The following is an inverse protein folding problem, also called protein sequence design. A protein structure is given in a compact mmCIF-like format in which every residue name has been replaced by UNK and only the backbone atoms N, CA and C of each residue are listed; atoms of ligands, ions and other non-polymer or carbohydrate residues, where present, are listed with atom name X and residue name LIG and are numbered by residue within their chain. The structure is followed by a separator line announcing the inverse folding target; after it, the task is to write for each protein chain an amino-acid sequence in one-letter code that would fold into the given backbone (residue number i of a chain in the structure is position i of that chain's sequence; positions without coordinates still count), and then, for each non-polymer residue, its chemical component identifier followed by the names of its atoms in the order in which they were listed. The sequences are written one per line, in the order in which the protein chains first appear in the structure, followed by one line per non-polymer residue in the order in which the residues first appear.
data_IF_728084754752
#
_entry.id   IF_728084754752
#
_cell.length_a   1.000
_cell.length_b   1.000
_cell.length_c   1.000
_cell.angle_alpha   90.00
_cell.angle_beta   90.00
_cell.angle_gamma   90.00
#
_symmetry.space_group_name_H-M   'P 1'
#
loop_
_entity.id
_entity.type
_entity.pdbx_description
1 polymer ?
#
# COMPACT_ATOMS: atom_id res chain seq x y z
N UNK A 1 2.03 20.39 10.17
CA UNK A 1 1.94 19.06 9.35
C UNK A 1 0.99 17.37 9.60
N UNK A 2 0.06 16.98 8.89
CA UNK A 2 -0.89 15.73 9.26
C UNK A 2 0.27 14.65 9.28
N UNK A 3 0.01 13.57 10.09
CA UNK A 3 1.28 12.22 10.23
C UNK A 3 1.49 11.52 9.29
N UNK A 4 -0.09 11.09 8.83
CA UNK A 4 0.18 10.27 8.23
C UNK A 4 -1.38 10.84 6.62
N UNK A 5 -0.57 10.08 5.67
CA UNK A 5 -1.96 9.83 4.82
C UNK A 5 -2.26 8.31 4.31
N UNK A 6 -3.52 7.78 4.17
CA UNK A 6 -3.77 6.76 3.52
C UNK A 6 -4.05 6.36 2.08
N UNK A 7 -3.66 6.52 1.72
CA UNK A 7 -3.20 5.95 -0.24
C UNK A 7 -3.74 4.66 -0.33
N UNK A 8 -4.92 4.85 -1.01
CA UNK A 8 -5.69 3.05 -1.28
C UNK A 8 -5.93 2.85 -2.93
N UNK A 9 -5.47 1.92 -3.73
CA UNK A 9 -5.47 1.82 -4.80
C UNK A 9 -6.80 1.14 -4.87
N UNK A 10 -7.45 1.62 -5.60
CA UNK A 10 -9.30 1.10 -6.01
C UNK A 10 -9.39 0.95 -7.13
N UNK A 11 -10.58 -0.38 -7.96
CA UNK A 11 -10.94 -0.75 -8.63
C UNK A 11 -12.12 -0.89 -8.88
N UNK A 12 -12.50 -0.17 -10.33
CA UNK A 12 -14.27 -0.19 -10.26
C UNK A 12 -14.57 -1.54 -10.61
N UNK A 13 -14.42 -2.43 -10.53
CA UNK A 13 -14.79 -3.90 -10.90
C UNK A 13 -14.77 -4.43 -8.80
N UNK A 14 -14.50 -3.95 -8.01
CA UNK A 14 -15.01 -3.89 -6.78
C UNK A 14 -15.41 -2.68 -6.11
N UNK A 15 -16.58 -2.48 -6.21
CA UNK A 15 -17.41 -0.74 -5.78
C UNK A 15 -17.36 -0.93 -4.68
N UNK A 16 -17.90 -1.86 -4.21
CA UNK A 16 -18.30 -2.08 -2.52
C UNK A 16 -17.26 -1.90 -1.77
N UNK A 17 -15.79 -2.47 -2.07
CA UNK A 17 -14.49 -2.34 -1.54
C UNK A 17 -14.21 -0.48 -1.42
N UNK A 18 -14.71 0.11 -1.60
CA UNK A 18 -15.01 1.32 -0.97
C UNK A 18 -15.67 1.45 0.08
N UNK A 19 -16.49 1.12 0.42
CA UNK A 19 -17.60 1.41 1.35
C UNK A 19 -16.82 0.42 2.57
N UNK A 20 -16.38 -1.03 2.64
CA UNK A 20 -15.34 -1.39 3.43
C UNK A 20 -14.90 -0.93 3.74
N UNK A 21 -13.80 -0.50 3.23
CA UNK A 21 -13.03 0.66 4.16
C UNK A 21 -13.27 1.84 4.97
N UNK A 22 -14.41 2.69 4.01
CA UNK A 22 -14.91 3.88 4.63
C UNK A 22 -15.58 4.16 5.81
N UNK A 23 -16.36 2.67 5.83
CA UNK A 23 -17.57 2.42 7.09
C UNK A 23 -16.69 1.16 8.23
N UNK A 24 -15.25 1.06 8.02
CA UNK A 24 -14.79 0.17 8.81
C UNK A 24 -13.61 1.27 9.36
N UNK A 25 -12.01 0.41 8.94
CA UNK A 25 -10.79 1.43 9.43
C UNK A 25 -10.84 2.62 8.78
N UNK A 26 -11.35 3.06 8.04
CA UNK A 26 -11.21 4.10 7.05
C UNK A 26 -11.56 5.27 7.61
N UNK A 27 -12.91 4.95 8.38
CA UNK A 27 -13.96 5.65 9.00
C UNK A 27 -13.00 7.39 9.66
N UNK A 28 -13.11 8.53 9.34
CA UNK A 28 -13.01 9.55 9.62
C UNK A 28 -11.37 10.06 9.86
N UNK A 29 -10.89 9.31 8.70
CA UNK A 29 -9.30 9.38 8.13
C UNK A 29 -8.91 9.67 6.98
N UNK A 30 -7.77 10.19 6.70
CA UNK A 30 -7.40 10.99 5.67
C UNK A 30 -7.12 9.81 4.65
N UNK A 31 -8.15 9.67 3.96
CA UNK A 31 -7.78 7.88 3.08
C UNK A 31 -8.61 8.71 1.44
N UNK A 32 -7.52 8.91 0.30
CA UNK A 32 -7.85 9.10 -0.69
C UNK A 32 -7.38 7.52 -1.23
N UNK A 33 -8.36 7.92 -2.35
CA UNK A 33 -8.97 6.57 -3.54
C UNK A 33 -8.31 6.71 -4.35
N UNK A 34 -7.35 6.07 -5.44
CA UNK A 34 -7.29 6.07 -6.30
C UNK A 34 -7.52 5.24 -7.53
N UNK A 35 -7.96 5.12 -8.85
CA UNK A 35 -9.06 4.07 -9.53
C UNK A 35 -9.07 4.50 -10.66
N UNK A 36 -9.44 3.66 -11.49
CA UNK A 36 -9.37 3.52 -13.22
C UNK A 36 -10.78 4.37 -13.42
N UNK A 37 -11.71 4.65 -12.43
CA UNK A 37 -12.17 5.64 -12.26
C UNK A 37 -12.76 7.58 -11.53
N UNK A 38 -13.16 8.64 -11.89
CA UNK A 38 -13.72 9.50 -10.79
C UNK A 38 -15.18 9.19 -10.25
N UNK A 39 -14.90 9.54 -9.06
CA UNK A 39 -15.97 10.00 -8.25
C UNK A 39 -15.93 10.85 -7.42
N UNK A 40 -16.42 12.21 -7.67
CA UNK A 40 -16.25 13.47 -6.83
C UNK A 40 -17.22 13.30 -5.56
N UNK A 41 -18.05 12.58 -5.77
CA UNK A 41 -18.94 12.21 -4.25
C UNK A 41 -18.35 11.41 -3.11
N UNK A 42 -17.58 10.93 -3.62
CA UNK A 42 -16.30 9.44 -3.12
C UNK A 42 -15.19 10.06 -2.90
N UNK A 43 -15.46 11.44 -3.00
CA UNK A 43 -13.35 11.54 -3.56
C UNK A 43 -12.59 10.21 -4.15
N UNK A 44 -13.04 9.90 -5.01
CA UNK A 44 -12.25 8.97 -5.83
C UNK A 44 -11.91 9.53 -7.07
N UNK A 45 -10.07 9.41 -7.19
CA UNK A 45 -9.44 10.38 -8.35
C UNK A 45 -9.28 9.49 -9.05
N UNK A 46 -9.90 9.93 -10.29
CA UNK A 46 -8.98 8.67 -11.85
C UNK A 46 -7.73 9.09 -12.04
N UNK A 47 -6.69 7.83 -11.69
CA UNK A 47 -5.07 7.79 -12.49
C UNK A 47 -4.89 6.65 -13.31
N UNK A 48 -6.03 6.13 -13.92
CA UNK A 48 -5.46 5.20 -14.94
C UNK A 48 -7.19 4.77 -15.74
N UNK A 49 -6.79 4.47 -17.20
CA UNK A 49 -7.76 4.21 -18.07
C UNK A 49 -7.93 2.91 -18.12
N UNK A 50 -6.91 1.85 -17.87
CA UNK A 50 -7.15 0.31 -17.68
C UNK A 50 -7.95 -0.29 -16.45
N UNK A 51 -8.74 -0.91 -16.72
CA UNK A 51 -9.42 -1.63 -15.36
C UNK A 51 -9.18 -3.11 -15.56
N UNK A 52 -7.90 -3.97 -16.33
CA UNK A 52 -7.46 -4.98 -15.54
C UNK A 52 -6.63 -5.10 -14.69
N UNK A 53 -6.45 -5.94 -14.35
CA UNK A 53 -5.88 -6.45 -13.02
C UNK A 53 -3.96 -5.64 -13.50
N UNK A 54 -3.91 -5.97 -14.25
CA UNK A 54 -2.19 -5.26 -14.69
C UNK A 54 -2.46 -3.48 -14.42
N UNK A 55 -3.80 -3.11 -14.51
CA UNK A 55 -3.72 -1.84 -14.24
C UNK A 55 -3.11 -0.93 -12.55
N UNK A 56 -3.00 -2.30 -11.93
CA UNK A 56 -2.40 -1.78 -10.78
C UNK A 56 -0.65 -1.22 -11.19
N UNK A 57 0.00 -1.77 -11.38
CA UNK A 57 1.18 -0.91 -12.23
C UNK A 57 1.35 0.56 -12.62
N UNK A 58 -0.24 0.66 -13.29
CA UNK A 58 0.14 1.79 -13.81
C UNK A 58 -1.07 2.69 -13.16
N UNK A 59 -1.88 2.87 -12.07
CA UNK A 59 -2.49 3.44 -11.15
C UNK A 59 -1.11 3.59 -10.17
N UNK A 60 -0.40 2.44 -9.80
CA UNK A 60 0.20 2.92 -9.03
C UNK A 60 1.44 3.98 -8.92
N UNK A 61 2.24 3.90 -10.45
CA UNK A 61 3.33 4.49 -11.22
C UNK A 61 2.19 5.92 -11.27
N UNK A 62 1.60 6.43 -11.48
CA UNK A 62 0.33 7.75 -11.41
C UNK A 62 0.36 8.72 -10.09
N UNK A 63 -0.05 7.50 -9.13
CA UNK A 63 -0.40 8.21 -8.13
C UNK A 63 0.80 8.55 -7.24
N UNK A 64 2.26 7.61 -7.05
CA UNK A 64 3.53 8.19 -6.93
C UNK A 64 3.84 9.43 -7.70
N UNK A 65 3.25 9.76 -8.78
CA UNK A 65 3.64 10.95 -9.11
C UNK A 65 2.94 12.05 -8.99
N UNK A 66 1.46 12.17 -8.78
CA UNK A 66 0.40 12.90 -8.62
C UNK A 66 0.84 13.04 -7.50
N UNK A 67 1.22 12.54 -6.16
CA UNK A 67 1.22 12.66 -4.67
C UNK A 67 2.58 13.39 -4.24
N UNK A 68 3.80 13.59 -5.73
CA UNK A 68 4.97 13.71 -5.51
C UNK A 68 4.40 15.65 -5.67
N UNK A 69 3.39 15.86 -6.39
CA UNK A 69 3.24 17.30 -6.53
C UNK A 69 2.73 18.06 -4.79
N UNK A 70 2.40 17.18 -4.11
CA UNK A 70 1.26 17.59 -2.71
C UNK A 70 1.81 17.49 -1.93
N UNK A 71 3.33 16.64 -1.67
CA UNK A 71 3.70 16.13 -0.41
C UNK A 71 3.81 17.07 0.57
N UNK A 72 3.59 18.40 0.97
CA UNK A 72 3.93 18.91 1.68
C UNK A 72 2.92 18.97 3.17
N UNK A 73 2.47 18.49 2.79
CA UNK A 73 0.67 18.56 3.67
C UNK A 73 1.03 17.14 5.11
N UNK A 74 1.47 15.98 4.78
CA UNK A 74 1.73 14.78 5.51
C UNK A 74 3.32 14.17 5.68
N UNK A 75 3.56 14.01 6.59
CA UNK A 75 4.78 13.03 6.68
C UNK A 75 5.24 12.15 6.57
N UNK A 76 3.82 11.10 6.56
CA UNK A 76 3.83 9.74 5.89
C UNK A 76 3.10 9.58 5.35
N UNK A 77 3.32 8.66 4.07
CA UNK A 77 2.20 7.80 3.07
C UNK A 77 1.66 6.67 3.38
N UNK A 78 1.01 6.07 3.93
CA UNK A 78 0.69 4.26 3.18
C UNK A 78 0.15 3.65 2.46
N UNK A 79 0.72 3.23 1.82
CA UNK A 79 -0.25 2.50 0.22
C UNK A 79 -0.52 1.19 0.74
N UNK A 80 -1.86 0.71 -0.04
CA UNK A 80 -2.39 -0.43 0.48
C UNK A 80 -3.42 -0.51 -1.11
N UNK A 81 -3.90 -1.95 -1.08
CA UNK A 81 -4.75 -2.11 -1.77
C UNK A 81 -6.13 -1.64 -0.91
N UNK A 82 -7.11 -1.53 -2.01
CA UNK A 82 -8.91 -2.04 -1.24
C UNK A 82 -9.09 -2.64 -0.73
N UNK A 83 -8.81 -4.09 -0.35
CA UNK A 83 -9.09 -5.37 0.27
C UNK A 83 -7.94 -5.63 1.35
N UNK A 84 -7.03 -4.33 2.11
CA UNK A 84 -6.33 -4.47 2.89
C UNK A 84 -7.14 -3.68 4.71
N UNK A 85 -6.97 -4.62 5.31
CA UNK A 85 -7.20 -4.34 6.99
C UNK A 85 -6.20 -3.75 7.30
N UNK A 86 -6.64 -2.46 8.19
CA UNK A 86 -5.43 -1.82 8.60
C UNK A 86 -6.11 -1.21 10.13
N UNK A 87 -4.89 -1.61 10.98
CA UNK A 87 -4.99 -1.57 12.69
C UNK A 87 -4.61 -0.08 12.50
N UNK A 88 -5.50 0.98 12.10
CA UNK A 88 -4.43 2.38 11.93
C UNK A 88 -4.01 2.88 13.64
N UNK A 89 -4.70 2.41 14.82
CA UNK A 89 -3.86 3.03 15.56
C UNK A 89 -2.50 2.32 16.69
N UNK A 90 -2.83 1.23 15.81
CA UNK A 90 -1.70 0.11 15.77
C UNK A 90 -0.24 1.12 14.93
N UNK A 91 -0.78 1.11 13.80
CA UNK A 91 0.12 1.76 12.22
C UNK A 91 0.84 3.05 13.16
N UNK A 92 0.03 4.01 13.57
CA UNK A 92 0.14 5.13 13.95
C UNK A 92 0.44 5.27 15.15
N UNK A 93 0.58 4.38 16.31
CA UNK A 93 1.76 4.05 17.10
C UNK A 93 3.13 3.97 17.02
N UNK A 94 3.05 3.12 15.82
CA UNK A 94 4.50 3.05 15.12
C UNK A 94 5.81 3.85 14.11
N UNK A 95 4.92 4.82 13.84
CA UNK A 95 5.90 5.83 13.01
C UNK A 95 6.96 6.57 13.52
N UNK A 96 6.70 6.70 14.91
CA UNK A 96 8.05 7.05 15.51
C UNK A 96 9.05 6.42 15.15
N UNK A 97 8.96 4.87 15.10
CA UNK A 97 9.69 4.18 15.29
C UNK A 97 10.77 3.63 13.51
N UNK A 98 9.78 3.84 12.92
CA UNK A 98 10.44 3.90 11.49
C UNK A 98 11.31 4.66 11.22
N UNK A 99 12.05 4.21 10.29
CA UNK A 99 13.63 4.91 9.73
C UNK A 99 12.87 5.76 8.44
N UNK A 100 13.10 7.26 8.53
CA UNK A 100 12.51 8.14 7.70
C UNK A 100 13.14 7.55 6.00
N UNK A 101 14.51 6.80 6.11
CA UNK A 101 15.15 7.07 4.72
C UNK A 101 15.17 5.58 4.26
N UNK A 102 14.33 4.78 4.74
CA UNK A 102 13.88 3.45 4.40
C UNK A 102 12.43 3.44 3.74
N UNK A 103 11.55 2.58 3.14
CA UNK A 103 10.23 2.09 2.53
C UNK A 103 10.25 0.72 3.21
N UNK A 104 8.87 0.74 4.56
CA UNK A 104 8.57 -0.13 5.28
C UNK A 104 7.50 -0.83 4.71
N UNK A 105 7.79 -2.08 4.83
CA UNK A 105 6.47 -3.18 4.84
C UNK A 105 7.00 -4.63 4.96
N UNK A 106 6.09 -5.74 4.71
CA UNK A 106 6.69 -7.22 4.23
C UNK A 106 7.46 -7.11 3.27
N UNK A 107 9.08 -7.03 3.28
CA UNK A 107 9.71 -7.81 2.83
C UNK A 107 9.53 -8.79 1.86
N UNK A 108 9.49 -8.75 0.34
CA UNK A 108 9.69 -10.16 -0.69
C UNK A 108 10.68 -9.99 -1.33
N UNK A 109 11.11 -11.40 -1.64
CA UNK A 109 12.62 -11.39 -2.84
C UNK A 109 12.01 -12.49 -3.74
N UNK A 110 12.40 -11.47 -5.00
CA UNK A 110 12.36 -12.45 -6.10
C UNK A 110 13.88 -12.37 -6.96
N UNK A 111 14.22 -13.45 -7.49
CA UNK A 111 15.50 -13.51 -9.15
C UNK A 111 14.81 -13.71 -9.96
N UNK A 112 13.22 -13.89 -10.39
CA UNK A 112 12.65 -13.72 -11.45
C UNK A 112 11.33 -12.90 -11.56
N UNK A 113 10.22 -12.83 -12.23
CA UNK A 113 9.65 -11.88 -12.92
C UNK A 113 8.76 -12.73 -14.20
N UNK A 114 8.05 -13.19 -13.82
CA UNK A 114 6.80 -14.18 -14.73
C UNK A 114 7.99 -14.80 -15.76
N UNK A 115 8.65 -15.58 -14.91
CA UNK A 115 9.69 -16.28 -15.75
C UNK A 115 10.98 -16.07 -16.41
N UNK A 116 10.97 -14.64 -16.34
CA UNK A 116 12.06 -14.03 -16.51
C UNK A 116 12.85 -13.46 -15.78
N UNK A 117 14.47 -14.00 -15.54
CA UNK A 117 15.41 -13.29 -14.36
C UNK A 117 15.87 -12.65 -14.34
N UNK A 118 15.91 -11.82 -13.10
CA UNK A 118 15.75 -10.34 -13.15
C UNK A 118 17.48 -10.42 -12.99
N UNK A 119 18.43 -9.03 -13.07
CA UNK A 119 19.66 -9.27 -12.54
C UNK A 119 20.32 -8.89 -11.60
N UNK A 120 21.11 -9.48 -11.33
CA UNK A 120 21.35 -9.78 -10.27
C UNK A 120 21.87 -7.74 -8.86
N UNK A 121 21.55 -7.71 -7.80
CA UNK A 121 21.26 -9.03 -6.53
C UNK A 121 19.69 -8.86 -6.84
N UNK A 122 19.23 -10.28 -6.05
CA UNK A 122 18.09 -10.56 -6.08
C UNK A 122 16.99 -9.64 -5.41
N UNK A 123 16.17 -9.11 -6.12
CA UNK A 123 15.18 -7.82 -5.89
C UNK A 123 14.92 -8.35 -4.29
N UNK A 124 14.46 -7.18 -3.67
CA UNK A 124 13.98 -6.88 -2.15
C UNK A 124 12.70 -6.09 -2.41
N UNK A 125 11.60 -6.40 -2.14
CA UNK A 125 10.32 -5.19 -2.86
C UNK A 125 9.50 -5.42 -1.29
N UNK A 126 8.71 -4.19 -1.07
CA UNK A 126 7.72 -4.47 0.09
C UNK A 126 5.87 -5.23 -0.95
N UNK A 127 5.56 -6.10 -0.16
CA UNK A 127 4.12 -6.25 -0.42
C UNK A 127 3.46 -5.51 -0.92
N UNK A 128 2.45 -4.75 -1.89
CA UNK A 128 1.57 -4.47 -2.16
C UNK A 128 0.61 -4.18 -1.79
N UNK A 129 -0.29 -5.50 -1.28
CA UNK A 129 -1.28 -6.03 -0.56
C UNK A 129 -1.15 -5.99 0.71
N UNK A 130 0.36 -6.12 1.86
CA UNK A 130 0.33 -6.17 2.97
C UNK A 130 0.57 -4.60 3.10
N UNK A 131 0.59 -3.36 2.18
CA UNK A 131 0.89 -2.52 2.25
C UNK A 131 2.18 -1.87 2.61
N UNK A 132 2.23 -0.62 2.63
CA UNK A 132 3.48 -0.13 3.03
C UNK A 132 3.50 1.55 3.20
N UNK A 133 4.92 1.89 4.20
CA UNK A 133 5.00 3.11 4.16
C UNK A 133 6.13 3.94 3.69
N UNK A 134 6.11 5.15 3.08
CA UNK A 134 6.85 5.96 2.40
C UNK A 134 6.96 7.18 3.65
N UNK A 135 8.50 7.81 3.62
CA UNK A 135 8.41 9.04 4.03
C UNK A 135 8.09 9.86 3.19
N UNK A 136 7.82 11.19 3.39
CA UNK A 136 7.55 12.30 2.44
C UNK A 136 8.40 12.63 1.94
N UNK A 137 10.10 12.44 2.18
CA UNK A 137 11.55 12.92 1.44
C UNK A 137 12.00 11.67 0.52
N UNK A 138 11.75 10.54 1.15
CA UNK A 138 11.64 9.28 -0.03
C UNK A 138 10.49 10.00 -0.97
N UNK A 139 9.39 10.18 -0.77
CA UNK A 139 8.40 10.23 -2.23
C UNK A 139 8.91 11.19 -3.10
N UNK A 140 9.19 12.25 -2.74
CA UNK A 140 9.72 13.23 -2.97
C UNK A 140 10.59 13.03 -4.31
N UNK A 141 11.67 11.90 -3.95
CA UNK A 141 13.09 11.04 -5.13
C UNK A 141 11.94 10.57 -5.72
N UNK A 142 11.13 9.35 -5.26
CA UNK A 142 10.37 8.37 -5.88
C UNK A 142 9.61 9.00 -7.29
N UNK A 143 8.91 9.79 -6.63
CA UNK A 143 7.93 10.95 -7.75
C UNK A 143 8.50 11.23 -9.17
N UNK A 144 9.55 11.39 -8.69
CA UNK A 144 10.76 12.19 -9.90
C UNK A 144 11.00 11.19 -10.94
N UNK A 145 11.38 9.92 -10.43
CA UNK A 145 12.03 9.08 -11.17
C UNK A 145 11.23 7.61 -11.50
N UNK A 146 10.30 7.84 -10.87
CA UNK A 146 8.86 6.20 -11.30
C UNK A 146 8.57 6.48 -12.38
N UNK A 147 9.02 5.53 -13.68
CA UNK A 147 7.87 5.43 -14.34
C UNK A 147 7.38 3.73 -14.80
N UNK A 148 6.50 3.42 -16.04
CA UNK A 148 6.34 2.41 -15.85
C UNK A 148 7.07 1.45 -16.61
N UNK A 149 7.23 0.11 -16.42
CA UNK A 149 8.19 -0.65 -16.52
C UNK A 149 7.69 -2.01 -17.22
N UNK A 150 6.14 -2.21 -17.49
CA UNK A 150 5.53 -3.24 -18.05
C UNK A 150 5.91 -4.33 -17.51
N UNK A 151 5.72 -4.37 -15.60
CA UNK A 151 6.30 -5.86 -15.17
C UNK A 151 4.55 -6.37 -14.91
N UNK A 152 3.64 -5.17 -14.71
CA UNK A 152 2.05 -6.03 -14.59
C UNK A 152 1.62 -5.97 -12.20
N UNK A 153 2.90 -5.89 -12.17
CA UNK A 153 3.19 -5.46 -10.36
C UNK A 153 3.34 -4.40 -10.19
N UNK A 154 2.97 -3.20 -9.12
CA UNK A 154 3.11 -2.42 -8.69
C UNK A 154 4.46 -2.37 -7.33
N UNK A 155 3.87 -3.47 -6.88
CA UNK A 155 5.31 -3.91 -5.80
C UNK A 155 6.73 -3.95 -6.40
N UNK A 156 6.60 -4.42 -7.77
CA UNK A 156 7.63 -5.31 -8.17
C UNK A 156 8.55 -3.88 -9.05
N UNK A 157 7.82 -2.95 -9.60
CA UNK A 157 7.73 -2.13 -10.06
C UNK A 157 8.64 -0.98 -8.75
N UNK A 158 7.93 -0.53 -8.21
CA UNK A 158 8.12 0.09 -7.27
C UNK A 158 10.29 -0.81 -6.89
N UNK A 159 10.18 -1.71 -6.30
CA UNK A 159 11.21 -2.51 -5.79
C UNK A 159 12.39 -1.87 -6.70
N UNK A 160 12.16 -2.55 -8.26
CA UNK A 160 13.13 -2.46 -9.15
C UNK A 160 13.95 -0.74 -9.13
N UNK A 161 12.87 0.18 -8.69
CA UNK A 161 13.30 1.47 -8.91
C UNK A 161 14.19 1.96 -7.47
N UNK A 162 13.28 1.31 -6.41
CA UNK A 162 14.58 1.67 -5.11
C UNK A 162 15.79 0.73 -5.00
N UNK A 163 16.09 -0.18 -5.46
CA UNK A 163 17.23 -0.32 -5.61
C UNK A 163 17.80 0.04 -6.65
N UNK A 164 17.27 0.82 -7.69
CA UNK A 164 18.09 1.19 -8.47
C UNK A 164 18.79 2.97 -7.73
N UNK A 165 17.50 3.35 -7.07
CA UNK A 165 18.20 4.19 -6.43
C UNK A 165 18.60 4.07 -4.92
N UNK A 166 19.38 2.68 -4.54
CA UNK A 166 19.68 2.69 -3.03
C UNK A 166 18.97 2.84 -2.27
N UNK A 167 17.81 2.85 -2.37
CA UNK A 167 17.04 3.17 -0.91
C UNK A 167 16.50 1.86 -0.37
N UNK A 168 16.54 1.75 0.74
CA UNK A 168 16.57 -0.34 1.26
C UNK A 168 14.63 -0.05 2.04
N UNK A 169 14.32 -1.20 1.40
CA UNK A 169 13.48 -1.78 1.71
C UNK A 169 13.78 -2.29 3.55
N UNK A 170 12.58 -2.21 4.32
CA UNK A 170 13.14 -2.38 5.69
C UNK A 170 11.65 -3.44 5.79
N UNK A 171 12.00 -4.78 6.05
CA UNK A 171 10.93 -5.74 6.56
C UNK A 171 10.49 -5.48 7.60
N UNK A 172 9.55 -5.82 8.23
CA UNK A 172 8.06 -5.46 9.34
C UNK A 172 7.38 -6.50 9.51
N UNK A 173 7.57 -6.80 10.47
CA UNK A 173 6.49 -8.36 11.05
C UNK A 173 5.03 -7.57 11.57
N UNK A 174 5.17 -6.42 11.32
CA UNK A 174 3.88 -5.77 11.37
C UNK A 174 2.98 -5.38 10.64
N UNK A 175 3.36 -5.85 8.99
CA UNK A 175 2.51 -5.98 7.71
C UNK A 175 2.41 -7.35 7.30
N UNK A 176 1.54 -7.73 6.79
CA UNK A 176 0.69 -9.25 6.13
C UNK A 176 0.27 -9.07 5.16
N UNK A 177 0.64 -9.92 4.45
CA UNK A 177 0.23 -10.04 2.97
C UNK A 177 -0.74 -11.34 2.71
N UNK A 178 -1.32 -11.79 3.92
CA UNK A 178 -2.14 -12.68 4.05
C UNK A 178 -3.34 -12.98 4.82
N UNK A 179 -4.62 -12.98 4.87
CA UNK A 179 -5.64 -13.09 5.85
C UNK A 179 -4.82 -13.66 7.22
N UNK A 180 -5.28 -13.28 8.59
CA UNK A 180 -5.10 -14.20 10.13
C UNK A 180 -5.11 -15.25 9.88
N UNK A 181 -5.77 -16.07 9.28
CA UNK A 181 -6.26 -17.47 8.94
C UNK A 181 -5.47 -18.35 8.69
N UNK A 182 -4.82 -17.69 7.32
CA UNK A 182 -3.83 -18.51 6.79
C UNK A 182 -2.20 -18.57 7.61
N UNK A 183 -2.25 -17.41 8.69
CA UNK A 183 -1.01 -17.20 9.95
C UNK A 183 -1.60 -18.22 10.70
N UNK A 184 -2.54 -18.63 10.97
CA UNK A 184 -3.20 -19.49 12.41
C UNK A 184 -3.56 -18.38 13.94
N UNK A 185 -3.63 -17.21 13.42
CA UNK A 185 -3.39 -16.01 14.32
C UNK A 185 -4.92 -16.16 15.15
N UNK A 186 -4.55 -16.14 16.32
CA UNK A 186 -6.22 -15.23 17.19
C UNK A 186 -5.71 -14.25 17.48
N UNK A 187 -6.98 -13.65 18.29
CA UNK A 187 -7.68 -12.50 18.52
C UNK A 187 -6.08 -11.74 18.92
N UNK A 188 -5.21 -12.14 20.28
CA UNK A 188 -4.12 -11.76 20.69
C UNK A 188 -3.21 -10.87 20.01
N UNK A 189 -2.80 -11.71 18.82
CA UNK A 189 -1.82 -12.06 17.82
C UNK A 189 -2.36 -11.03 16.88
N UNK A 190 -3.72 -11.11 16.26
CA UNK A 190 -3.59 -10.04 15.76
C UNK A 190 -4.23 -8.75 15.89
N UNK A 191 -3.87 -8.11 17.27
CA UNK A 191 -3.77 -6.76 17.98
C UNK A 191 -2.33 -6.38 17.37
N UNK A 192 -1.62 -7.49 17.96
CA UNK A 192 0.28 -6.50 17.44
C UNK A 192 0.62 -6.59 16.43
N UNK A 193 -0.51 -6.42 15.03
CA UNK A 193 -0.31 -6.60 13.17
C UNK A 193 -1.10 -4.85 13.35
N UNK A 194 -0.16 -4.36 12.12
CA UNK A 194 -1.18 -3.22 11.43
C UNK A 194 -1.76 -3.39 10.34
N UNK A 195 -1.75 -4.92 9.37
CA UNK A 195 -1.91 -4.93 8.68
C UNK A 195 -2.46 -6.58 8.17
N UNK A 196 -3.69 -6.90 7.41
CA UNK A 196 -3.30 -7.81 7.06
C UNK A 196 -4.85 -7.93 5.17
N UNK A 197 -3.83 -8.47 4.55
CA UNK A 197 -4.45 -8.09 2.89
C UNK A 197 -5.14 -9.41 2.97
N UNK A 198 -6.27 -9.48 1.79
CA UNK A 198 -7.37 -10.51 1.15
C UNK A 198 -8.23 -10.24 2.12
N UNK A 199 -8.93 -9.48 2.81
CA UNK A 199 -9.93 -9.17 3.75
C UNK A 199 -10.95 -7.81 2.78
N UNK A 200 -11.70 -8.99 2.02
CA UNK A 200 -12.55 -8.63 0.81
C UNK A 200 -14.25 -8.15 1.04
N UNK A 201 -14.38 -8.48 2.29
CA UNK A 201 -16.04 -7.83 2.84
C UNK A 201 -15.95 -6.90 4.18
N UNK A 202 -16.93 -6.22 3.78
CA UNK A 202 -17.21 -5.30 5.25
C UNK A 202 -17.14 -6.16 6.50
N UNK A 203 -17.65 -7.49 6.48
CA UNK A 203 -17.80 -8.13 7.61
C UNK A 203 -16.33 -8.89 8.19
N UNK A 204 -15.67 -9.20 7.67
CA UNK A 204 -14.59 -9.72 7.52
C UNK A 204 -13.61 -8.14 8.37
N UNK A 205 -13.65 -7.41 7.72
CA UNK A 205 -12.81 -5.90 8.23
C UNK A 205 -13.33 -5.54 9.97
N UNK A 206 -14.86 -6.07 9.99
CA UNK A 206 -15.25 -5.45 11.22
C UNK A 206 -15.11 -6.75 12.13
N UNK A 207 -14.80 -7.77 11.75
CA UNK A 207 -14.96 -9.15 12.82
C UNK A 207 -13.19 -8.89 13.30
N UNK A 208 -12.22 -8.54 12.35
CA UNK A 208 -10.78 -8.27 12.67
C UNK A 208 -11.24 -6.70 13.97
N UNK A 209 -11.76 -5.69 13.64
CA UNK A 209 -12.13 -4.30 14.59
C UNK A 209 -12.43 -4.50 15.40
N UNK A 210 -13.31 -5.39 15.66
CA UNK A 210 -13.75 -5.66 17.07
C UNK A 210 -13.08 -6.66 18.03
N UNK A 211 -11.90 -7.19 17.15
CA UNK A 211 -11.36 -7.83 18.17
C UNK A 211 -9.37 -7.05 18.18
N UNK A 212 -9.69 -6.06 18.14
CA UNK A 212 -8.69 -5.18 18.43
C UNK A 212 -8.44 -4.17 19.16
#
# INVERSE_FOLDING_TARGET
MKKILYVILHGSMNPDRYYNVKETWGKDLDCMFYSDHEDKEKNIIKVSDRTDYHSNEDKHVNVLKYLGEDIKNYEWFFFCDDDTFVNTKKLEGLLDTFDKNKVHGQMLKTDNYMGNPLPPPILEYCSGGAGYLIHNEILKIISKEIKFLNTGYSDVTLGLLLRDLNILVSDSDYFRSQPPSLYGYNDETIKNHATFHYIKTKNEMLEILNNI
#
